data_IF_650094945202
#
_entry.id   IF_650094945202
#
_cell.length_a   1.000
_cell.length_b   1.000
_cell.length_c   1.000
_cell.angle_alpha   90.00
_cell.angle_beta   90.00
_cell.angle_gamma   90.00
#
_symmetry.space_group_name_H-M   'P 1'
#
loop_
_entity.id
_entity.type
_entity.pdbx_description
1 polymer ?
#
# COMPACT_ATOMS: atom_id res chain seq x y z
N UNK A 1 33.10 9.97 -6.95
CA UNK A 1 31.10 10.13 -7.20
C UNK A 1 30.67 8.92 -7.35
N UNK A 2 30.01 8.10 -6.45
CA UNK A 2 29.30 7.35 -6.59
C UNK A 2 28.16 7.00 -7.62
N UNK A 3 28.55 6.57 -8.78
CA UNK A 3 27.36 6.12 -9.87
C UNK A 3 25.92 5.59 -9.40
N UNK A 4 25.16 6.13 -9.37
CA UNK A 4 23.40 5.83 -8.88
C UNK A 4 23.16 5.09 -9.83
N UNK A 5 23.65 3.46 -9.86
CA UNK A 5 22.63 2.82 -10.55
C UNK A 5 21.16 3.16 -10.07
N UNK A 6 20.56 3.30 -11.76
CA UNK A 6 19.33 3.29 -11.67
C UNK A 6 18.83 1.86 -11.29
N UNK A 7 17.82 2.02 -9.88
CA UNK A 7 17.07 0.17 -10.19
C UNK A 7 16.65 0.17 -11.33
N UNK A 8 16.77 -1.30 -11.62
CA UNK A 8 16.40 -1.73 -12.88
C UNK A 8 15.13 -2.20 -12.94
N UNK A 9 14.08 -1.62 -11.54
CA UNK A 9 12.68 -1.74 -11.45
C UNK A 9 11.91 -0.54 -11.02
N UNK A 10 12.81 0.22 -11.37
CA UNK A 10 12.37 1.63 -11.57
C UNK A 10 10.80 1.93 -12.60
N UNK A 11 9.60 1.27 -12.25
CA UNK A 11 8.75 1.47 -13.09
C UNK A 11 8.26 2.98 -13.30
N UNK A 12 7.52 3.80 -13.97
CA UNK A 12 7.13 5.06 -14.03
C UNK A 12 5.80 4.73 -13.48
N UNK A 13 4.70 5.64 -12.78
CA UNK A 13 3.63 5.45 -12.63
C UNK A 13 3.09 6.18 -13.72
N UNK A 14 1.75 5.98 -14.00
CA UNK A 14 0.88 5.69 -15.25
C UNK A 14 1.58 5.21 -16.34
N UNK A 15 2.17 4.18 -16.32
CA UNK A 15 2.41 3.30 -17.56
C UNK A 15 2.24 2.31 -17.58
N UNK A 16 2.39 1.25 -18.48
CA UNK A 16 2.55 0.28 -18.62
C UNK A 16 3.66 -0.43 -19.06
N UNK A 17 2.95 -1.86 -18.20
CA UNK A 17 4.25 -3.01 -18.85
C UNK A 17 4.16 -4.30 -19.26
N UNK A 18 4.89 -4.02 -20.34
CA UNK A 18 4.78 -5.50 -21.34
C UNK A 18 5.00 -6.46 -20.61
N UNK A 19 3.90 -7.42 -20.86
CA UNK A 19 4.01 -8.73 -20.12
C UNK A 19 4.02 -10.25 -21.30
N UNK A 20 5.02 -10.74 -21.65
CA UNK A 20 4.56 -12.05 -22.51
C UNK A 20 4.95 -13.31 -21.48
N UNK A 21 3.68 -13.76 -21.54
CA UNK A 21 3.93 -15.30 -21.17
C UNK A 21 3.79 -16.85 -22.14
N UNK A 22 4.82 -17.62 -22.06
CA UNK A 22 5.29 -17.99 -23.20
C UNK A 22 5.21 -19.79 -22.84
N UNK A 23 4.20 -20.29 -22.62
CA UNK A 23 3.73 -21.68 -22.50
C UNK A 23 4.30 -22.74 -22.68
N UNK A 24 4.39 -23.79 -21.94
CA UNK A 24 5.25 -25.43 -22.80
C UNK A 24 3.90 -25.66 -23.40
N UNK A 25 2.90 -25.31 -23.35
CA UNK A 25 1.82 -25.95 -24.30
C UNK A 25 0.96 -24.56 -24.26
N UNK A 26 0.28 -24.32 -25.91
CA UNK A 26 -0.55 -23.86 -26.30
C UNK A 26 -0.05 -22.41 -26.28
N UNK A 27 -0.71 -21.35 -26.81
CA UNK A 27 -0.02 -19.57 -27.55
C UNK A 27 0.65 -19.32 -26.76
N UNK A 28 1.52 -18.19 -27.05
CA UNK A 28 1.88 -17.42 -26.33
C UNK A 28 0.91 -16.11 -25.56
N UNK A 29 0.72 -15.58 -24.36
CA UNK A 29 -0.12 -14.48 -24.48
C UNK A 29 0.96 -13.39 -24.06
N UNK A 30 0.25 -11.93 -24.89
CA UNK A 30 1.28 -10.67 -24.22
C UNK A 30 0.00 -9.97 -24.59
N UNK A 31 0.28 -8.87 -23.25
CA UNK A 31 -0.51 -7.82 -23.43
C UNK A 31 0.05 -6.74 -22.18
N UNK A 32 -0.43 -5.56 -21.79
CA UNK A 32 0.12 -4.44 -21.32
C UNK A 32 -0.60 -4.60 -20.11
N UNK A 33 0.05 -4.67 -19.13
CA UNK A 33 -0.19 -4.12 -17.58
C UNK A 33 -0.22 -2.87 -17.14
N UNK A 34 -1.33 -2.50 -17.00
CA UNK A 34 -1.34 -0.71 -16.41
C UNK A 34 -0.63 -0.47 -15.16
N UNK A 35 -0.03 0.48 -15.15
CA UNK A 35 0.32 0.68 -13.55
C UNK A 35 -0.14 1.95 -12.83
N UNK A 36 -0.93 1.88 -11.58
CA UNK A 36 -1.41 2.55 -11.12
C UNK A 36 -1.04 3.84 -10.65
N UNK A 37 -2.08 5.25 -10.52
CA UNK A 37 -0.66 6.78 -9.98
C UNK A 37 -0.47 6.07 -9.12
N UNK A 38 0.98 7.13 -9.04
CA UNK A 38 1.40 6.96 -7.90
C UNK A 38 0.65 7.80 -6.61
N UNK A 39 1.15 7.20 -5.62
CA UNK A 39 0.45 7.19 -4.39
C UNK A 39 1.36 8.07 -3.30
N UNK A 40 1.04 8.97 -2.88
CA UNK A 40 2.17 9.58 -1.50
C UNK A 40 1.25 9.65 -0.40
N UNK A 41 2.18 9.49 0.84
CA UNK A 41 1.56 9.67 2.27
C UNK A 41 1.56 10.42 2.85
N UNK A 42 0.29 11.18 3.84
CA UNK A 42 0.94 11.83 4.88
C UNK A 42 0.18 11.29 6.10
N UNK A 43 1.23 11.42 7.10
CA UNK A 43 0.11 11.04 8.75
C UNK A 43 0.38 12.22 9.67
N UNK A 44 -0.34 12.58 10.35
CA UNK A 44 -0.57 13.73 11.64
C UNK A 44 -1.31 13.32 12.43
N UNK A 45 -0.58 13.15 13.98
CA UNK A 45 -1.20 12.78 15.13
C UNK A 45 -2.04 14.15 15.62
N UNK A 46 -3.20 13.53 16.11
CA UNK A 46 -3.83 14.54 17.23
C UNK A 46 -4.71 13.91 18.53
N UNK A 47 -4.33 15.24 19.04
CA UNK A 47 -5.48 14.75 20.39
C UNK A 47 -4.18 13.47 21.76
N UNK A 48 -4.81 13.00 22.39
CA UNK A 48 -3.75 12.59 23.34
C UNK A 48 -3.64 10.82 23.60
N UNK A 49 -3.01 9.82 23.88
CA UNK A 49 -3.41 8.29 24.46
C UNK A 49 -4.12 8.50 25.60
N UNK A 50 -3.15 8.94 26.86
CA UNK A 50 -4.04 9.37 28.34
C UNK A 50 -5.40 9.75 28.19
N UNK A 51 -5.70 10.85 26.98
CA UNK A 51 -7.13 10.82 27.47
C UNK A 51 -8.17 10.14 26.39
N UNK A 52 -7.07 8.79 25.97
CA UNK A 52 -8.27 8.15 24.98
C UNK A 52 -8.73 8.69 23.54
N UNK A 53 -8.69 9.88 23.57
CA UNK A 53 -9.09 10.45 22.54
C UNK A 53 -7.99 10.44 20.79
N UNK A 54 -6.66 10.20 21.08
CA UNK A 54 -5.88 10.24 19.97
C UNK A 54 -6.14 9.42 18.58
N UNK A 55 -5.98 10.50 17.45
CA UNK A 55 -6.74 10.15 16.18
C UNK A 55 -5.15 9.87 15.30
N UNK A 56 -5.46 9.28 14.51
CA UNK A 56 -4.57 9.97 12.90
C UNK A 56 -5.49 10.39 11.83
N UNK A 57 -4.92 10.96 11.29
CA UNK A 57 -5.47 11.61 10.00
C UNK A 57 -4.34 12.05 9.13
N UNK A 58 -5.27 10.77 8.24
CA UNK A 58 -4.14 10.08 7.15
C UNK A 58 -4.49 11.00 5.79
N UNK A 59 -3.72 11.61 5.28
CA UNK A 59 -3.63 12.50 3.60
C UNK A 59 -2.87 11.59 2.79
N UNK A 60 -3.12 11.55 1.53
CA UNK A 60 -2.78 11.20 0.20
C UNK A 60 -2.94 11.83 -1.09
N UNK A 61 -2.26 11.87 -2.43
CA UNK A 61 -2.62 12.27 -3.27
C UNK A 61 -3.91 11.53 -3.55
N UNK A 62 -5.28 11.68 -3.77
CA UNK A 62 -6.62 11.40 -3.93
C UNK A 62 -6.65 11.05 -5.97
N UNK A 63 -7.47 9.70 -5.99
CA UNK A 63 -7.70 9.58 -7.02
C UNK A 63 -9.11 9.67 -7.26
N UNK A 64 -10.19 10.09 -7.12
CA UNK A 64 -11.50 9.88 -6.86
C UNK A 64 -12.61 8.68 -7.02
N UNK A 65 -12.04 7.85 -8.88
CA UNK A 65 -12.45 6.64 -8.93
C UNK A 65 -12.30 5.51 -8.70
N UNK A 66 -11.60 5.44 -7.54
CA UNK A 66 -10.98 3.78 -7.33
C UNK A 66 -11.21 3.77 -5.57
N UNK A 67 -10.92 2.71 -4.89
CA UNK A 67 -10.41 2.56 -3.59
C UNK A 67 -8.94 2.72 -3.54
N UNK A 68 -8.51 2.84 -2.21
CA UNK A 68 -7.16 2.84 -1.59
C UNK A 68 -7.48 2.04 -0.45
N UNK A 69 -6.87 1.08 -0.56
CA UNK A 69 -6.24 0.38 0.90
C UNK A 69 -5.35 0.62 2.13
N UNK A 70 -5.85 0.94 2.89
CA UNK A 70 -4.41 1.47 4.09
C UNK A 70 -4.65 0.88 5.05
N UNK A 71 -3.47 0.56 5.40
CA UNK A 71 -2.20 -1.02 5.82
C UNK A 71 -1.63 -0.33 7.60
N UNK A 72 -2.76 -0.62 8.34
CA UNK A 72 -1.54 -0.20 9.91
C UNK A 72 -1.13 -1.48 10.24
N UNK A 73 0.27 -0.98 10.21
CA UNK A 73 1.26 -2.44 10.89
C UNK A 73 2.15 -1.75 12.20
N UNK A 74 2.82 -2.51 12.54
CA UNK A 74 3.67 -2.33 14.01
C UNK A 74 4.86 -3.24 13.63
N UNK A 75 5.93 -2.56 14.22
CA UNK A 75 7.33 -3.63 14.70
C UNK A 75 7.31 -3.56 15.57
N UNK A 76 8.05 -5.02 16.14
CA UNK A 76 7.70 -5.37 17.77
C UNK A 76 9.24 -4.75 18.54
N UNK A 77 9.24 -4.55 19.39
CA UNK A 77 10.02 -3.88 20.24
C UNK A 77 11.37 -4.84 20.04
N UNK A 78 12.62 -4.12 19.97
CA UNK A 78 13.92 -5.35 19.76
C UNK A 78 14.25 -5.68 19.17
N UNK A 79 13.12 -6.08 18.06
CA UNK A 79 13.18 -7.04 16.77
C UNK A 79 12.69 -6.33 15.29
N UNK A 80 13.26 -7.17 14.80
CA UNK A 80 12.94 -6.37 12.93
C UNK A 80 11.84 -7.05 12.13
N UNK A 81 10.56 -7.51 13.33
CA UNK A 81 9.77 -7.93 12.81
C UNK A 81 8.29 -7.06 12.87
N UNK A 82 8.54 -6.89 11.47
CA UNK A 82 6.84 -6.00 11.46
C UNK A 82 5.45 -6.88 10.76
N UNK A 83 4.91 -6.20 11.15
CA UNK A 83 3.36 -7.43 10.68
C UNK A 83 1.95 -6.35 10.55
N UNK A 84 1.57 -6.31 9.68
CA UNK A 84 -0.71 -5.79 9.58
C UNK A 84 -1.05 -5.80 10.62
N UNK A 85 -1.65 -5.06 11.50
CA UNK A 85 -2.82 -5.41 12.75
C UNK A 85 -3.88 -5.10 11.79
N UNK A 86 -4.31 -4.08 11.50
CA UNK A 86 -5.41 -3.79 9.94
C UNK A 86 -5.20 -3.46 9.01
N UNK A 87 -5.96 -3.98 7.55
CA UNK A 87 -6.26 -3.16 6.31
C UNK A 87 -7.82 -2.56 6.10
N UNK A 88 -7.89 -1.34 6.11
CA UNK A 88 -8.59 -0.35 6.23
C UNK A 88 -9.20 -0.26 4.28
N UNK A 89 -9.97 -0.66 3.76
CA UNK A 89 -10.45 -0.02 2.46
C UNK A 89 -11.49 0.91 2.65
N UNK A 90 -11.35 2.02 1.73
CA UNK A 90 -11.74 3.46 1.98
C UNK A 90 -11.88 4.13 0.20
N UNK A 91 -12.64 4.94 0.28
CA UNK A 91 -12.80 5.96 -1.34
C UNK A 91 -11.46 6.45 -1.38
N UNK A 92 -10.71 6.47 -2.76
CA UNK A 92 -9.61 7.44 -2.66
C UNK A 92 -9.60 8.62 -3.38
N UNK A 93 -10.61 9.45 -1.81
CA UNK A 93 -10.15 10.93 -2.23
C UNK A 93 -9.26 11.58 -1.31
N UNK A 94 -8.52 11.11 -1.33
CA UNK A 94 -6.94 11.79 -0.55
C UNK A 94 -7.00 12.16 1.10
N UNK A 95 -8.57 11.75 1.87
CA UNK A 95 -8.28 11.83 3.42
C UNK A 95 -8.60 10.68 4.33
N UNK A 96 -8.22 10.30 5.00
CA UNK A 96 -9.01 9.48 6.18
C UNK A 96 -8.77 9.42 7.29
N UNK A 97 -9.76 9.46 8.38
CA UNK A 97 -9.50 9.68 9.72
C UNK A 97 -9.19 8.08 10.29
N UNK A 98 -8.72 7.66 11.08
CA UNK A 98 -8.82 6.52 11.59
C UNK A 98 -9.29 6.42 13.27
N UNK A 99 -10.83 5.56 12.52
CA UNK A 99 -11.16 5.51 13.98
C UNK A 99 -10.30 5.26 15.24
N UNK A 100 -10.52 6.04 16.52
CA UNK A 100 -9.82 6.18 17.39
C UNK A 100 -9.89 5.11 18.31
N UNK A 101 -10.35 4.26 17.91
CA UNK A 101 -10.79 2.97 18.99
C UNK A 101 -9.70 2.21 18.76
N UNK A 102 -9.43 2.50 17.10
CA UNK A 102 -8.60 1.17 16.61
C UNK A 102 -7.05 1.96 16.63
N UNK A 103 -6.73 2.81 17.21
CA UNK A 103 -5.14 3.35 17.66
C UNK A 103 -5.39 3.04 18.89
N UNK A 104 -6.07 3.74 19.80
CA UNK A 104 -6.23 3.38 20.81
C UNK A 104 -5.89 1.78 21.12
N UNK A 105 -6.45 0.70 20.78
CA UNK A 105 -6.34 -0.44 21.13
C UNK A 105 -5.05 -1.01 20.75
N UNK A 106 -3.99 -0.23 20.18
CA UNK A 106 -2.95 -0.77 19.92
C UNK A 106 -1.57 -1.01 21.22
N UNK A 107 -1.65 -1.57 21.69
CA UNK A 107 -0.13 -1.80 22.85
C UNK A 107 1.07 -1.51 22.22
N UNK A 108 1.52 -0.32 22.25
CA UNK A 108 2.17 0.50 21.56
C UNK A 108 3.43 -0.03 22.66
N UNK A 109 3.54 -0.56 24.01
CA UNK A 109 4.80 -0.33 24.85
C UNK A 109 5.29 -1.92 24.42
N UNK A 110 4.99 -2.64 23.28
CA UNK A 110 5.07 -3.86 22.78
C UNK A 110 5.62 -3.89 21.38
N UNK A 111 5.78 -2.41 20.83
CA UNK A 111 6.23 -1.89 19.43
C UNK A 111 7.39 -1.11 19.43
N UNK A 112 8.25 -0.92 18.86
CA UNK A 112 8.81 0.57 18.52
C UNK A 112 8.37 0.94 17.31
N UNK A 113 7.57 0.98 16.46
CA UNK A 113 6.90 1.37 15.61
C UNK A 113 5.35 1.56 14.96
N UNK A 114 4.90 2.37 14.69
CA UNK A 114 3.42 2.34 13.97
C UNK A 114 4.00 2.69 12.51
N UNK A 115 3.52 1.82 11.62
CA UNK A 115 3.55 1.51 10.12
C UNK A 115 2.06 1.82 9.74
N UNK A 116 2.24 2.81 8.82
CA UNK A 116 1.17 3.26 7.66
C UNK A 116 1.44 2.85 6.36
N UNK A 117 0.88 1.92 5.34
CA UNK A 117 1.13 1.87 4.34
C UNK A 117 0.19 2.22 3.53
N UNK A 118 0.00 3.05 2.25
CA UNK A 118 -1.27 3.54 1.39
C UNK A 118 -1.01 2.72 0.36
N UNK A 119 -1.64 1.99 -0.29
CA UNK A 119 -1.56 0.98 -1.32
C UNK A 119 -2.87 0.93 -2.29
N UNK A 120 -2.81 1.78 -3.44
CA UNK A 120 -3.16 1.96 -4.52
C UNK A 120 -3.11 0.73 -5.25
N UNK A 121 -4.16 0.35 -5.89
CA UNK A 121 -3.74 -1.18 -6.68
C UNK A 121 -5.10 -0.93 -7.61
N UNK A 122 -4.38 -1.65 -9.20
CA UNK A 122 -5.15 -2.57 -10.04
C UNK A 122 -5.21 -3.72 -10.18
N UNK A 123 -6.58 -4.53 -10.28
CA UNK A 123 -6.58 -5.50 -10.58
C UNK A 123 -7.57 -6.10 -11.50
N UNK A 124 -7.37 -7.08 -12.43
CA UNK A 124 -8.02 -7.29 -13.47
C UNK A 124 -7.88 -8.85 -14.03
N UNK A 125 -8.52 -9.17 -14.77
CA UNK A 125 -8.06 -11.09 -15.05
C UNK A 125 -7.79 -10.43 -17.05
N UNK A 126 -6.90 -11.78 -17.10
CA UNK A 126 -6.50 -11.91 -18.69
C UNK A 126 -6.49 -13.19 -19.21
N UNK A 127 -7.42 -13.46 -20.13
CA UNK A 127 -7.84 -14.63 -20.47
C UNK A 127 -9.22 -15.52 -20.57
N UNK A 128 -9.22 -16.34 -20.67
CA UNK A 128 -10.48 -17.06 -20.93
C UNK A 128 -10.34 -18.34 -20.96
N UNK A 129 -11.58 -18.89 -19.96
CA UNK A 129 -11.60 -20.71 -19.92
C UNK A 129 -10.55 -20.67 -18.59
N UNK A 130 -9.63 -21.99 -19.00
CA UNK A 130 -8.75 -22.18 -18.17
C UNK A 130 -7.16 -21.41 -18.23
N UNK A 131 -7.55 -20.79 -18.87
CA UNK A 131 -6.11 -19.42 -19.20
C UNK A 131 -5.95 -18.59 -18.37
N UNK A 132 -7.18 -18.46 -17.15
CA UNK A 132 -7.48 -16.88 -17.04
C UNK A 132 -6.09 -16.76 -16.27
N UNK A 133 -5.57 -15.52 -16.40
CA UNK A 133 -3.83 -14.89 -15.61
C UNK A 133 -5.14 -14.06 -14.38
N UNK A 134 -4.74 -14.00 -13.20
CA UNK A 134 -4.74 -12.97 -12.23
C UNK A 134 -4.18 -11.82 -12.35
N UNK A 135 -4.09 -10.55 -12.71
CA UNK A 135 -3.09 -9.78 -12.65
C UNK A 135 -3.37 -8.53 -11.78
N UNK A 136 -2.41 -7.79 -10.60
CA UNK A 136 -1.99 -7.60 -9.41
C UNK A 136 -0.97 -6.31 -9.74
N UNK A 137 -1.42 -5.00 -9.84
CA UNK A 137 -0.48 -3.60 -10.07
C UNK A 137 -0.66 -2.87 -8.67
N UNK A 138 0.25 -2.46 -7.90
CA UNK A 138 0.38 -1.99 -7.28
C UNK A 138 1.60 -0.63 -6.94
N UNK A 139 0.90 0.34 -6.36
CA UNK A 139 1.49 1.58 -6.13
C UNK A 139 1.62 2.03 -4.61
N UNK A 140 2.74 1.54 -3.77
CA UNK A 140 2.91 1.23 -2.15
C UNK A 140 3.65 2.79 -1.40
N UNK A 141 2.75 3.53 -0.91
CA UNK A 141 3.66 4.56 -0.09
C UNK A 141 3.87 3.85 1.24
N UNK A 142 4.85 4.13 1.96
CA UNK A 142 4.90 3.26 3.42
C UNK A 142 5.54 4.25 3.97
N UNK A 143 4.67 4.99 5.54
CA UNK A 143 5.24 5.69 6.63
C UNK A 143 5.68 5.34 7.77
N UNK A 144 6.95 5.01 8.13
CA UNK A 144 7.19 4.46 9.43
C UNK A 144 7.46 5.27 10.94
N UNK A 145 6.98 5.54 11.72
CA UNK A 145 6.74 6.01 12.64
C UNK A 145 7.46 5.60 14.29
N UNK A 146 8.49 6.27 14.85
CA UNK A 146 8.68 5.92 16.11
C UNK A 146 7.70 6.23 16.99
N UNK A 147 7.67 5.51 18.30
CA UNK A 147 6.52 5.78 19.21
C UNK A 147 7.30 5.19 20.97
#
# INVERSE_FOLDING_TARGET
>A
GRQNTVDPFGYNFKSNVSFQLNPDKGPSISFLIPTPDEVTGKVTFSGNRNAKNLKAVLGWNGNSNQKIEIVLGVKVKGSNISFPLYSLKTRDDGKFVVPSQLINSIPLERFDNIIFAFVRRIEFDNGSGSNRLKILSQSIHTIIINI
#
